data_IF_402877969765
#
_entry.id   IF_402877969765
#
_cell.length_a   1.000
_cell.length_b   1.000
_cell.length_c   1.000
_cell.angle_alpha   90.00
_cell.angle_beta   90.00
_cell.angle_gamma   90.00
#
_symmetry.space_group_name_H-M   'P 1'
#
loop_
_entity.id
_entity.type
_entity.pdbx_description
1 polymer ?
#
# COMPACT_ATOMS: atom_id res chain seq x y z
N UNK A 1 13.26 -0.25 32.33
CA UNK A 1 14.49 -1.04 31.10
C UNK A 1 13.58 -0.25 29.90
N UNK A 2 14.59 0.32 29.44
CA UNK A 2 14.82 0.92 28.09
C UNK A 2 14.67 -0.23 27.08
N UNK A 3 13.79 -0.66 26.38
CA UNK A 3 13.40 -1.39 25.05
C UNK A 3 13.86 -0.82 24.23
N UNK A 4 14.60 -0.67 23.31
CA UNK A 4 14.65 -0.16 21.59
C UNK A 4 13.27 -0.83 20.75
N UNK A 5 12.50 0.20 20.25
CA UNK A 5 11.23 -0.37 19.96
C UNK A 5 11.92 -0.41 18.04
N UNK A 6 11.35 -2.09 18.01
CA UNK A 6 12.05 -2.34 16.59
C UNK A 6 10.40 -1.92 16.00
N UNK A 7 11.18 -2.18 14.14
CA UNK A 7 10.01 -1.77 13.44
C UNK A 7 8.20 -2.36 13.55
N UNK A 8 8.41 -3.10 13.96
CA UNK A 8 6.91 -3.75 14.87
C UNK A 8 6.05 -2.69 15.77
N UNK A 9 6.70 -2.78 16.81
CA UNK A 9 6.44 -1.63 17.50
C UNK A 9 5.88 -0.29 17.19
N UNK A 10 7.02 0.10 16.45
CA UNK A 10 6.55 1.28 15.76
C UNK A 10 5.45 1.22 14.60
N UNK A 11 5.35 0.27 14.16
CA UNK A 11 3.75 0.12 13.31
C UNK A 11 2.46 -0.22 14.01
N UNK A 12 2.95 -0.88 14.94
CA UNK A 12 1.65 -1.22 15.33
C UNK A 12 1.24 0.42 16.65
N UNK A 13 2.30 0.97 16.98
CA UNK A 13 1.57 2.51 17.55
C UNK A 13 1.46 3.39 16.38
N UNK A 14 1.63 3.34 15.85
CA UNK A 14 0.74 3.87 14.43
C UNK A 14 0.21 3.60 13.63
N UNK A 15 -0.42 2.63 13.74
CA UNK A 15 -1.88 1.82 13.21
C UNK A 15 -2.75 1.97 14.59
N UNK A 16 -2.40 1.96 15.67
CA UNK A 16 -3.20 2.58 17.06
C UNK A 16 -3.59 4.10 17.20
N UNK A 17 -2.39 4.81 16.36
CA UNK A 17 -2.52 6.16 16.13
C UNK A 17 -3.73 6.60 14.90
N UNK A 18 -3.65 5.90 13.91
CA UNK A 18 -4.99 6.07 13.07
C UNK A 18 -6.14 6.04 13.54
N UNK A 19 -6.33 4.45 14.39
CA UNK A 19 -7.66 4.26 14.45
C UNK A 19 -8.07 5.45 15.81
N UNK A 20 -7.24 5.79 16.41
CA UNK A 20 -7.48 7.20 17.51
C UNK A 20 -7.33 8.56 16.51
N UNK A 21 -7.10 8.35 15.78
CA UNK A 21 -7.21 9.89 14.54
C UNK A 21 -5.62 10.92 15.83
N UNK A 22 -4.77 9.95 15.71
CA UNK A 22 -4.21 10.83 17.01
C UNK A 22 -2.66 11.85 16.21
N UNK A 23 -3.09 12.17 15.71
CA UNK A 23 -2.10 13.34 14.14
C UNK A 23 -0.56 13.18 15.28
N UNK A 24 -0.96 13.89 16.63
CA UNK A 24 0.12 14.76 16.97
C UNK A 24 1.14 13.55 17.58
N UNK A 25 0.79 12.17 17.99
CA UNK A 25 1.31 11.37 18.23
C UNK A 25 2.18 10.91 16.99
N UNK A 26 1.47 10.53 15.71
CA UNK A 26 1.94 10.49 14.66
C UNK A 26 3.39 11.15 14.12
N UNK A 27 3.20 12.68 14.19
CA UNK A 27 4.12 13.62 13.98
C UNK A 27 5.56 13.43 15.11
N UNK A 28 5.19 13.12 16.36
CA UNK A 28 6.77 12.65 16.87
C UNK A 28 7.14 10.94 16.78
N UNK A 29 6.33 10.25 16.20
CA UNK A 29 6.95 8.92 15.66
C UNK A 29 7.58 9.14 14.65
N UNK A 30 6.93 9.86 13.42
CA UNK A 30 7.70 10.59 12.52
C UNK A 30 9.00 10.83 12.59
N UNK A 31 9.15 12.04 13.44
CA UNK A 31 10.58 12.56 13.63
C UNK A 31 11.78 11.68 14.22
N UNK A 32 10.76 10.91 15.20
CA UNK A 32 11.99 9.61 15.80
C UNK A 32 12.47 8.91 15.08
N UNK A 33 11.49 8.64 13.77
CA UNK A 33 12.03 7.00 13.13
C UNK A 33 12.65 7.74 12.02
N UNK A 34 12.83 9.13 11.72
CA UNK A 34 13.50 9.76 10.61
C UNK A 34 14.77 10.05 11.34
N UNK A 35 15.32 10.53 12.24
CA UNK A 35 16.35 10.69 13.05
C UNK A 35 16.85 9.24 13.62
N UNK A 36 16.31 8.37 13.88
CA UNK A 36 16.78 6.84 14.32
C UNK A 36 17.10 6.48 13.18
N UNK A 37 17.02 6.32 11.44
CA UNK A 37 17.00 5.43 9.93
C UNK A 37 15.76 4.30 10.19
N UNK A 38 15.03 4.20 11.14
CA UNK A 38 14.15 2.87 10.56
C UNK A 38 12.94 3.12 10.20
N UNK A 39 13.15 3.74 8.94
CA UNK A 39 12.17 4.35 8.00
C UNK A 39 11.84 3.32 6.88
N UNK A 40 10.96 3.14 6.54
CA UNK A 40 10.56 2.01 5.72
C UNK A 40 9.39 2.09 4.83
N UNK A 41 8.86 1.54 3.66
CA UNK A 41 7.68 2.04 3.35
C UNK A 41 6.60 1.74 3.61
N UNK A 42 6.34 0.74 4.63
CA UNK A 42 5.32 0.19 5.36
C UNK A 42 4.48 1.03 6.19
N UNK A 43 5.71 2.25 7.14
CA UNK A 43 5.71 3.20 7.71
C UNK A 43 5.28 4.22 7.28
N UNK A 44 5.34 4.70 5.89
CA UNK A 44 4.93 5.67 5.25
C UNK A 44 3.80 5.76 4.66
N UNK A 45 3.95 4.37 4.58
CA UNK A 45 1.87 4.29 3.96
C UNK A 45 1.34 4.52 5.09
N UNK A 46 1.26 3.64 6.74
CA UNK A 46 0.53 4.11 7.57
C UNK A 46 0.24 5.64 7.79
N UNK A 47 1.82 6.63 7.81
CA UNK A 47 1.31 8.06 8.08
C UNK A 47 0.33 8.83 7.20
N UNK A 48 1.06 8.14 5.54
CA UNK A 48 -0.10 8.72 4.84
C UNK A 48 -1.36 8.46 4.67
N UNK A 49 -2.02 7.28 5.41
CA UNK A 49 -3.37 6.85 5.60
C UNK A 49 -3.85 7.59 7.08
N UNK A 50 -2.83 7.84 7.84
CA UNK A 50 -3.00 8.51 9.02
C UNK A 50 -3.58 9.99 8.57
N UNK A 51 -2.75 10.84 8.19
CA UNK A 51 -3.09 12.47 7.76
C UNK A 51 -4.31 12.22 6.91
N UNK A 52 -4.97 11.44 5.68
CA UNK A 52 -5.25 11.41 5.21
C UNK A 52 -6.77 10.65 5.57
N UNK A 53 -6.87 10.05 7.21
CA UNK A 53 -8.07 9.74 7.51
C UNK A 53 -8.25 11.21 8.45
N UNK A 54 -7.60 12.09 8.49
CA UNK A 54 -8.35 13.08 9.44
C UNK A 54 -8.08 14.76 8.31
N UNK A 55 -8.45 14.47 7.02
CA UNK A 55 -8.60 15.22 5.99
C UNK A 55 -7.19 16.20 5.85
N UNK A 56 -5.79 15.73 6.67
CA UNK A 56 -4.92 16.77 6.22
C UNK A 56 -4.30 16.22 4.78
N UNK A 57 -5.06 15.98 3.77
CA UNK A 57 -4.56 16.00 2.46
C UNK A 57 -2.82 16.22 1.75
N UNK A 58 -2.54 17.27 2.42
CA UNK A 58 -1.71 18.51 1.79
C UNK A 58 -0.35 17.49 3.06
N UNK A 59 -0.57 17.13 3.64
CA UNK A 59 0.79 16.01 4.76
C UNK A 59 0.69 14.86 3.85
N UNK A 60 -0.83 14.06 3.67
CA UNK A 60 -0.47 12.95 2.75
C UNK A 60 -0.07 13.24 2.04
N UNK A 61 -0.06 14.01 1.01
CA UNK A 61 0.41 14.03 -0.29
C UNK A 61 2.05 14.38 -0.48
N UNK A 62 2.86 15.00 0.55
CA UNK A 62 3.64 15.04 1.29
C UNK A 62 4.69 14.01 1.37
N UNK A 63 3.78 12.94 2.31
CA UNK A 63 4.84 11.72 2.80
C UNK A 63 4.46 11.20 1.37
N UNK A 64 3.83 10.60 -0.06
CA UNK A 64 4.04 10.23 -1.10
C UNK A 64 4.64 10.61 -2.15
N UNK A 65 5.17 11.85 -1.83
CA UNK A 65 5.79 12.57 -2.58
C UNK A 65 7.07 11.98 -2.26
N UNK A 66 7.44 12.17 -0.98
CA UNK A 66 9.19 11.58 -0.38
C UNK A 66 9.58 10.27 -0.38
N UNK A 67 7.85 9.86 -0.83
CA UNK A 67 8.08 8.16 -0.71
C UNK A 67 8.97 8.00 -1.98
N UNK A 68 8.35 8.59 -3.22
CA UNK A 68 8.74 8.18 -4.60
C UNK A 68 9.86 9.14 -4.84
N UNK A 69 10.52 10.02 -3.99
CA UNK A 69 12.31 10.79 -4.22
C UNK A 69 12.76 9.39 -3.34
N UNK A 70 12.51 8.74 -2.17
CA UNK A 70 13.22 7.85 -2.17
C UNK A 70 13.11 6.51 -2.52
N UNK A 71 12.44 6.11 -3.75
CA UNK A 71 12.18 4.72 -4.42
C UNK A 71 11.45 3.68 -3.10
N UNK A 72 11.03 4.53 -2.05
CA UNK A 72 9.90 3.40 -0.93
C UNK A 72 9.07 2.78 -1.85
N UNK A 73 9.05 2.24 -2.41
CA UNK A 73 8.05 1.16 -2.93
C UNK A 73 6.78 -0.03 -1.99
N UNK A 74 6.06 0.35 -1.86
CA UNK A 74 4.94 -1.15 -0.80
C UNK A 74 5.58 -1.81 -2.00
N UNK A 75 5.92 -2.98 -1.65
CA UNK A 75 5.17 -4.28 -1.77
C UNK A 75 3.67 -4.64 -2.26
N UNK A 76 3.11 -4.80 -3.18
CA UNK A 76 2.08 -5.32 -3.82
C UNK A 76 1.28 -6.49 -2.79
N UNK A 77 0.31 -6.45 -2.73
CA UNK A 77 -0.27 -7.34 -1.99
C UNK A 77 -0.73 -8.57 -3.22
N UNK A 78 -0.61 -9.95 -2.93
CA UNK A 78 -0.80 -11.02 -4.11
C UNK A 78 -1.77 -11.67 -3.23
N UNK A 79 -2.75 -12.21 -3.82
CA UNK A 79 -3.21 -13.54 -3.66
C UNK A 79 -3.97 -14.44 -4.76
N UNK A 80 -3.70 -15.49 -4.39
CA UNK A 80 -4.27 -16.96 -5.62
C UNK A 80 -5.25 -17.71 -5.34
N UNK A 81 -5.74 -17.69 -6.43
CA UNK A 81 -6.45 -19.18 -6.10
C UNK A 81 -6.10 -20.26 -7.01
N UNK A 82 -6.59 -21.59 -7.20
CA UNK A 82 -6.25 -22.60 -7.99
C UNK A 82 -7.43 -23.11 -8.33
N UNK A 83 -7.53 -23.26 -9.57
CA UNK A 83 -9.04 -24.04 -10.29
C UNK A 83 -8.16 -24.87 -11.38
N UNK A 84 -8.55 -26.51 -11.02
CA UNK A 84 -8.31 -27.35 -11.84
C UNK A 84 -6.94 -27.26 -12.33
N UNK A 85 -5.90 -26.85 -11.28
CA UNK A 85 -4.40 -27.38 -11.38
C UNK A 85 -3.62 -26.09 -12.26
N UNK A 86 -4.81 -24.74 -12.62
CA UNK A 86 -4.26 -23.28 -12.77
C UNK A 86 -4.31 -22.94 -11.58
N UNK A 87 -3.30 -21.92 -11.59
CA UNK A 87 -3.13 -21.44 -10.32
C UNK A 87 -3.37 -19.60 -10.97
N UNK A 88 -4.44 -19.00 -10.74
CA UNK A 88 -4.77 -17.46 -11.14
C UNK A 88 -4.26 -16.44 -10.13
N UNK A 89 -3.42 -15.68 -10.03
CA UNK A 89 -2.82 -14.76 -9.51
C UNK A 89 -3.67 -13.34 -9.31
N UNK A 90 -3.56 -12.65 -8.39
CA UNK A 90 -4.30 -11.50 -8.39
C UNK A 90 -3.60 -10.41 -7.53
N UNK A 91 -2.86 -9.47 -8.50
CA UNK A 91 -2.23 -8.54 -7.81
C UNK A 91 -2.03 -7.37 -7.22
N UNK A 92 -2.65 -6.80 -6.23
CA UNK A 92 -3.40 -5.58 -5.68
C UNK A 92 -2.04 -4.22 -5.27
N UNK A 93 -1.89 -2.98 -6.22
CA UNK A 93 -1.01 -2.68 -6.22
C UNK A 93 -1.42 -1.30 -6.85
N UNK A 94 -0.81 0.04 -6.07
CA UNK A 94 -0.89 1.29 -6.31
C UNK A 94 -0.33 1.22 -7.73
N UNK A 95 -0.13 0.93 -9.06
CA UNK A 95 0.30 0.86 -10.09
C UNK A 95 0.02 2.34 -10.74
N UNK A 96 1.10 3.39 -10.50
CA UNK A 96 0.89 4.58 -11.34
C UNK A 96 1.19 4.81 -12.56
N UNK A 97 -0.28 3.97 -13.22
CA UNK A 97 -0.53 4.15 -14.67
C UNK A 97 0.04 5.55 -15.35
N UNK A 98 0.77 5.97 -16.07
CA UNK A 98 1.31 7.08 -16.74
C UNK A 98 0.48 7.60 -17.51
N UNK A 99 -0.46 7.10 -17.72
CA UNK A 99 -1.97 7.45 -18.41
C UNK A 99 -3.29 7.45 -17.71
N UNK A 100 -3.62 8.53 -16.64
CA UNK A 100 -4.35 9.49 -16.13
C UNK A 100 -4.76 10.62 -16.76
N UNK A 101 -5.03 10.83 -17.66
CA UNK A 101 -5.84 12.00 -18.60
C UNK A 101 -7.24 11.16 -19.05
N UNK A 102 -7.95 11.74 -18.30
CA UNK A 102 -9.53 11.89 -18.64
C UNK A 102 -10.32 10.09 -17.95
N UNK A 103 -10.42 10.47 -16.67
CA UNK A 103 -12.37 10.57 -16.57
C UNK A 103 -12.63 10.25 -15.25
N UNK A 104 -13.06 11.36 -14.37
CA UNK A 104 -13.87 11.19 -13.16
C UNK A 104 -15.04 10.43 -13.09
N UNK A 105 -15.25 9.51 -12.71
CA UNK A 105 -16.29 8.79 -11.86
C UNK A 105 -16.22 7.45 -12.14
N UNK A 106 -16.72 6.82 -10.68
CA UNK A 106 -16.85 5.51 -10.29
C UNK A 106 -15.60 4.35 -10.31
N UNK A 107 -16.18 3.71 -9.17
CA UNK A 107 -14.67 2.56 -8.33
C UNK A 107 -14.52 1.11 -9.74
N UNK A 108 -13.94 1.29 -10.27
CA UNK A 108 -13.41 0.14 -11.16
C UNK A 108 -11.99 0.44 -11.27
N UNK A 109 -11.69 -0.86 -10.56
CA UNK A 109 -10.09 -1.24 -10.51
C UNK A 109 -10.47 -2.43 -11.34
N UNK A 110 -10.14 -2.13 -12.85
CA UNK A 110 -9.59 -3.19 -13.56
C UNK A 110 -8.47 -3.13 -13.72
N UNK A 111 -7.95 -4.44 -12.87
CA UNK A 111 -6.72 -5.55 -13.26
C UNK A 111 -6.76 -5.92 -14.68
N UNK A 112 -5.52 -5.24 -15.39
CA UNK A 112 -5.04 -6.09 -16.51
C UNK A 112 -4.43 -7.69 -16.23
N UNK A 113 -5.11 -8.89 -16.65
CA UNK A 113 -4.91 -9.86 -16.51
C UNK A 113 -3.41 -10.10 -17.63
N UNK A 114 -2.35 -10.36 -16.68
CA UNK A 114 -0.76 -10.92 -17.38
C UNK A 114 -1.40 -12.08 -17.31
N UNK A 115 -1.49 -13.14 -18.32
CA UNK A 115 -2.00 -14.42 -18.89
C UNK A 115 -0.79 -14.62 -19.81
N UNK A 116 0.29 -14.92 -18.43
CA UNK A 116 1.51 -15.84 -19.21
C UNK A 116 0.70 -17.45 -19.42
N UNK A 117 -0.03 -18.11 -20.44
CA UNK A 117 -0.71 -19.09 -20.64
C UNK A 117 0.33 -20.11 -21.00
N UNK A 118 0.87 -20.77 -20.58
CA UNK A 118 1.01 -21.98 -20.67
C UNK A 118 0.53 -22.83 -20.87
N UNK A 119 -0.09 -23.10 -22.95
CA UNK A 119 -0.77 -23.44 -23.33
C UNK A 119 -1.27 -25.22 -22.99
N UNK A 120 -2.69 -25.90 -22.89
CA UNK A 120 -3.05 -27.11 -23.22
C UNK A 120 -4.58 -26.48 -23.36
N UNK A 121 -4.73 -26.48 -24.59
CA UNK A 121 -6.46 -26.61 -24.80
C UNK A 121 -7.18 -27.69 -24.57
N UNK A 122 -8.66 -27.03 -24.02
CA UNK A 122 -9.29 -28.38 -23.71
C UNK A 122 -10.96 -26.96 -23.68
N UNK A 123 -11.66 -26.99 -25.01
CA UNK A 123 -12.84 -26.62 -24.66
C UNK A 123 -14.42 -26.77 -23.64
N UNK A 124 -14.98 -25.92 -23.13
CA UNK A 124 -15.87 -26.25 -22.66
C UNK A 124 -16.87 -25.23 -22.93
N UNK A 125 -17.86 -25.28 -23.21
CA UNK A 125 -19.49 -24.11 -23.49
C UNK A 125 -20.00 -24.31 -21.95
N UNK A 126 -20.68 -23.20 -22.18
CA UNK A 126 -21.27 -23.75 -20.51
C UNK A 126 -22.80 -22.67 -20.74
N UNK A 127 -23.96 -24.24 -20.47
CA UNK A 127 -24.97 -24.36 -20.93
C UNK A 127 -25.68 -23.00 -20.11
#
# INVERSE_FOLDING_TARGET
MPIEANDVVWRSLLSACRNHRNVGMGRKLMKGLTQGGAWDSSTCVLLSNLYAGVGMWGDARKVRTMMREKELKKVPGCSWIELDGIVHEFVVGDYLCPRAKEASSSSEMFCTSNLHSSTTSLEYTCS
#
